data_IF_260339755823
#
_entry.id   IF_260339755823
#
_cell.length_a   1.000
_cell.length_b   1.000
_cell.length_c   1.000
_cell.angle_alpha   90.00
_cell.angle_beta   90.00
_cell.angle_gamma   90.00
#
_symmetry.space_group_name_H-M   'P 1'
#
loop_
_entity.id
_entity.type
_entity.pdbx_description
1 polymer ?
#
# COMPACT_ATOMS: atom_id res chain seq x y z
N UNK A 1 57.86 19.94 -5.92
CA UNK A 1 57.73 18.40 -6.15
C UNK A 1 56.20 18.21 -6.35
N UNK A 2 56.32 18.03 -8.25
CA UNK A 2 55.15 18.06 -8.82
C UNK A 2 54.97 16.42 -8.75
N UNK A 3 54.34 15.98 -8.56
CA UNK A 3 53.53 14.37 -8.91
C UNK A 3 52.69 14.67 -9.93
N UNK A 4 53.26 14.11 -11.34
CA UNK A 4 52.70 13.93 -12.35
C UNK A 4 51.08 13.14 -12.40
N UNK A 5 50.20 13.76 -13.06
CA UNK A 5 48.90 12.82 -13.21
C UNK A 5 49.42 11.71 -14.34
N UNK A 6 48.92 10.85 -14.23
CA UNK A 6 49.18 9.72 -15.34
C UNK A 6 48.10 9.70 -15.94
N UNK A 7 48.91 9.16 -17.68
CA UNK A 7 48.23 9.50 -18.80
C UNK A 7 46.90 8.59 -18.75
N UNK A 8 46.10 9.26 -18.91
CA UNK A 8 44.13 8.54 -18.93
C UNK A 8 44.41 7.89 -20.60
N UNK A 9 45.00 6.78 -21.09
CA UNK A 9 44.60 6.51 -21.91
C UNK A 9 43.33 6.48 -22.78
N UNK A 10 43.34 7.12 -23.22
CA UNK A 10 41.65 7.38 -23.90
C UNK A 10 41.83 6.78 -25.74
N UNK A 11 41.57 5.12 -24.97
CA UNK A 11 41.22 4.36 -26.16
C UNK A 11 40.48 5.09 -27.32
N UNK A 12 40.49 5.24 -28.92
CA UNK A 12 39.76 6.23 -29.61
C UNK A 12 39.13 5.13 -30.27
N UNK A 13 37.63 5.08 -29.90
CA UNK A 13 36.29 4.33 -30.42
C UNK A 13 36.60 4.31 -31.90
N UNK A 14 36.25 3.32 -32.64
CA UNK A 14 35.68 3.27 -33.54
C UNK A 14 34.70 3.79 -34.45
N UNK A 15 34.62 4.44 -35.50
CA UNK A 15 33.39 4.97 -35.88
C UNK A 15 32.05 4.03 -36.23
N UNK A 16 32.56 3.07 -36.75
CA UNK A 16 31.75 1.88 -36.65
C UNK A 16 31.47 1.09 -35.42
N UNK A 17 32.39 1.37 -34.39
CA UNK A 17 31.61 0.39 -33.37
C UNK A 17 30.66 1.18 -32.01
N UNK A 18 29.61 -0.01 -31.72
CA UNK A 18 28.58 0.09 -31.30
C UNK A 18 28.83 -0.06 -29.81
N UNK A 19 29.72 -0.90 -29.41
CA UNK A 19 29.51 -1.98 -28.23
C UNK A 19 30.93 -1.11 -26.98
N UNK A 20 31.77 -1.27 -26.17
CA UNK A 20 32.06 -0.84 -25.26
C UNK A 20 32.73 -2.18 -24.05
N UNK A 21 32.23 -3.07 -24.64
CA UNK A 21 32.11 -3.94 -23.79
C UNK A 21 31.68 -5.29 -24.38
N UNK A 22 31.71 -6.53 -24.22
CA UNK A 22 31.08 -7.77 -24.31
C UNK A 22 31.00 -9.17 -23.50
N UNK A 23 32.27 -9.16 -22.54
CA UNK A 23 32.36 -10.64 -22.02
C UNK A 23 33.05 -10.11 -21.04
N UNK A 24 33.16 -11.29 -19.82
CA UNK A 24 33.64 -11.22 -18.29
C UNK A 24 35.14 -11.11 -18.73
N UNK A 25 35.37 -10.18 -17.46
CA UNK A 25 36.70 -10.34 -17.63
C UNK A 25 37.77 -10.80 -16.63
N UNK A 26 36.81 -11.37 -15.73
CA UNK A 26 37.59 -11.71 -13.94
C UNK A 26 36.88 -10.86 -12.73
N UNK A 27 37.64 -11.01 -12.06
CA UNK A 27 36.98 -10.40 -10.64
C UNK A 27 38.41 -9.14 -10.34
N UNK A 28 37.88 -7.96 -10.08
CA UNK A 28 38.78 -6.65 -9.32
C UNK A 28 38.68 -6.60 -8.11
N UNK A 29 39.85 -5.91 -7.72
CA UNK A 29 40.31 -6.29 -6.37
C UNK A 29 39.11 -6.36 -5.00
N UNK A 30 37.73 -5.62 -5.44
CA UNK A 30 36.74 -5.83 -4.86
C UNK A 30 36.12 -7.13 -4.69
N UNK A 31 36.83 -7.92 -5.57
CA UNK A 31 36.05 -9.02 -6.07
C UNK A 31 34.74 -9.40 -6.26
N UNK A 32 34.58 -8.38 -7.14
CA UNK A 32 33.25 -8.16 -8.30
C UNK A 32 33.49 -8.43 -9.79
N UNK A 33 32.76 -8.92 -10.08
CA UNK A 33 32.57 -9.23 -11.78
C UNK A 33 33.22 -7.71 -12.65
N UNK A 34 34.34 -7.77 -13.14
CA UNK A 34 34.19 -6.85 -14.82
C UNK A 34 34.19 -7.39 -15.92
N UNK A 35 34.05 -6.71 -16.84
CA UNK A 35 33.91 -6.46 -17.98
C UNK A 35 35.15 -6.47 -18.88
N UNK A 36 35.00 -7.33 -19.95
CA UNK A 36 36.09 -6.70 -20.84
C UNK A 36 35.92 -5.47 -21.94
N UNK A 37 36.94 -4.89 -22.22
CA UNK A 37 37.29 -3.84 -23.11
C UNK A 37 36.65 -4.45 -24.40
N UNK A 38 35.86 -3.69 -25.09
CA UNK A 38 35.80 -4.36 -26.55
C UNK A 38 35.12 -2.97 -27.52
N UNK A 39 35.16 -2.66 -28.36
CA UNK A 39 35.44 -1.99 -29.45
C UNK A 39 35.12 -2.28 -30.53
N UNK A 40 33.63 -2.57 -31.04
CA UNK A 40 33.31 -3.41 -32.32
C UNK A 40 31.65 -3.30 -32.02
N UNK A 41 31.13 -3.50 -32.63
CA UNK A 41 29.63 -4.12 -33.00
C UNK A 41 29.12 -4.95 -32.49
N UNK A 42 27.90 -4.80 -32.14
CA UNK A 42 26.68 -5.62 -31.28
C UNK A 42 26.67 -6.93 -31.81
N UNK A 43 27.09 -8.39 -31.16
CA UNK A 43 26.65 -9.64 -31.37
C UNK A 43 25.55 -10.38 -31.81
N UNK A 44 25.01 -11.55 -32.61
CA UNK A 44 23.52 -11.92 -32.54
C UNK A 44 24.02 -12.76 -31.65
N UNK A 45 23.08 -12.84 -30.24
CA UNK A 45 22.92 -13.44 -29.27
C UNK A 45 22.15 -15.10 -29.57
N UNK A 46 23.06 -15.71 -29.42
CA UNK A 46 22.61 -17.33 -30.22
C UNK A 46 22.51 -18.01 -29.19
N UNK A 47 23.10 -17.81 -28.12
CA UNK A 47 22.41 -18.78 -26.76
C UNK A 47 21.34 -18.63 -26.37
N UNK A 48 20.58 -19.91 -26.69
CA UNK A 48 18.91 -20.14 -25.96
C UNK A 48 18.84 -19.79 -24.46
N UNK A 49 19.59 -19.89 -23.59
CA UNK A 49 19.48 -20.25 -22.11
C UNK A 49 19.27 -18.63 -22.49
N UNK A 50 20.64 -18.01 -22.85
CA UNK A 50 20.51 -16.44 -22.36
C UNK A 50 19.24 -15.88 -23.17
N UNK A 51 19.04 -15.93 -24.01
CA UNK A 51 18.07 -15.53 -25.13
C UNK A 51 16.70 -15.62 -24.17
N UNK A 52 16.23 -16.62 -23.95
CA UNK A 52 15.37 -16.92 -22.96
C UNK A 52 15.60 -15.69 -21.33
N UNK A 53 16.53 -15.54 -20.90
CA UNK A 53 17.10 -14.87 -19.72
C UNK A 53 16.65 -13.35 -19.99
N UNK A 54 17.59 -13.65 -20.97
CA UNK A 54 16.97 -11.80 -21.85
C UNK A 54 15.72 -11.22 -21.92
N UNK A 55 14.85 -12.17 -22.80
CA UNK A 55 13.42 -12.04 -22.94
C UNK A 55 12.60 -11.46 -21.33
N UNK A 56 12.89 -12.27 -20.58
CA UNK A 56 12.54 -12.86 -19.04
C UNK A 56 12.43 -11.41 -18.11
N UNK A 57 14.48 -11.08 -17.91
CA UNK A 57 14.91 -9.71 -17.52
C UNK A 57 14.58 -8.41 -17.45
N UNK A 58 14.92 -8.47 -19.36
CA UNK A 58 14.85 -7.21 -20.30
C UNK A 58 14.60 -7.48 -21.49
N UNK A 59 13.02 -7.48 -21.53
CA UNK A 59 12.47 -7.63 -22.94
C UNK A 59 12.70 -6.06 -23.49
N UNK A 60 13.01 -5.15 -22.58
CA UNK A 60 12.95 -3.79 -24.03
C UNK A 60 14.01 -3.91 -24.66
N UNK A 61 15.36 -4.88 -24.09
CA UNK A 61 16.21 -5.34 -25.14
C UNK A 61 16.09 -6.50 -26.19
N UNK A 62 15.64 -7.34 -25.96
CA UNK A 62 15.08 -8.65 -26.50
C UNK A 62 14.19 -7.83 -27.98
N UNK A 63 14.75 -8.93 -29.31
CA UNK A 63 14.08 -8.12 -30.35
C UNK A 63 13.52 -9.70 -31.09
N UNK A 64 13.75 -11.03 -30.48
CA UNK A 64 13.92 -11.90 -31.27
C UNK A 64 14.50 -13.08 -31.04
N UNK A 65 14.73 -14.46 -31.55
CA UNK A 65 15.15 -14.87 -31.44
C UNK A 65 16.11 -15.45 -32.30
N UNK A 66 16.25 -14.55 -33.45
CA UNK A 66 17.03 -14.50 -34.67
C UNK A 66 17.60 -13.20 -35.30
N UNK A 67 17.03 -12.01 -34.14
CA UNK A 67 17.16 -10.48 -34.51
C UNK A 67 17.29 -9.81 -33.24
N UNK A 68 18.14 -10.28 -31.60
CA UNK A 68 18.59 -9.82 -31.12
C UNK A 68 19.99 -10.03 -30.81
N UNK A 69 20.26 -8.92 -31.00
CA UNK A 69 22.17 -8.35 -31.40
C UNK A 69 22.14 -7.52 -29.76
N UNK A 70 23.63 -7.72 -29.03
CA UNK A 70 23.56 -7.12 -27.83
C UNK A 70 25.24 -6.79 -27.96
N UNK A 71 25.71 -6.10 -26.98
CA UNK A 71 27.00 -5.71 -26.47
C UNK A 71 27.06 -6.51 -25.34
N UNK A 72 26.64 -7.91 -24.82
CA UNK A 72 26.81 -8.68 -23.72
C UNK A 72 26.59 -9.63 -24.07
N UNK A 73 27.53 -10.55 -23.62
CA UNK A 73 27.54 -12.20 -24.06
C UNK A 73 26.70 -12.82 -22.81
N UNK A 74 26.36 -14.34 -22.88
CA UNK A 74 25.27 -15.21 -22.37
C UNK A 74 25.79 -15.17 -20.41
N UNK A 75 27.00 -14.69 -20.17
CA UNK A 75 27.37 -14.86 -18.95
C UNK A 75 27.34 -13.53 -17.99
N UNK A 76 27.64 -12.24 -19.13
CA UNK A 76 26.77 -11.47 -18.40
C UNK A 76 25.43 -10.79 -18.49
N UNK A 77 24.62 -11.76 -19.18
CA UNK A 77 23.36 -11.86 -19.09
C UNK A 77 22.40 -12.71 -17.74
N UNK A 78 23.37 -13.80 -17.60
CA UNK A 78 23.32 -14.40 -16.92
C UNK A 78 23.38 -13.57 -15.22
N UNK A 79 24.66 -13.23 -15.14
CA UNK A 79 25.12 -12.31 -13.81
C UNK A 79 24.12 -11.47 -13.74
N UNK A 80 23.83 -10.83 -14.42
CA UNK A 80 22.85 -9.37 -14.55
C UNK A 80 21.28 -9.73 -13.80
N UNK A 81 21.14 -10.73 -14.60
CA UNK A 81 19.30 -11.35 -13.73
C UNK A 81 19.66 -11.99 -12.55
N UNK A 82 20.92 -12.52 -11.98
CA UNK A 82 20.89 -13.10 -11.10
C UNK A 82 21.00 -11.85 -9.51
N UNK A 83 21.82 -10.50 -10.18
CA UNK A 83 21.78 -9.52 -9.17
C UNK A 83 20.36 -8.21 -9.44
N UNK A 84 19.53 -8.95 -10.43
CA UNK A 84 18.17 -8.50 -9.92
C UNK A 84 17.17 -9.70 -9.15
N UNK A 85 17.87 -10.44 -8.56
CA UNK A 85 17.03 -10.55 -7.52
C UNK A 85 16.66 -10.05 -6.13
N UNK A 86 18.20 -9.44 -6.12
CA UNK A 86 18.16 -8.52 -4.71
C UNK A 86 17.05 -7.26 -5.02
N UNK A 87 16.91 -6.36 -6.18
CA UNK A 87 16.16 -5.42 -6.71
C UNK A 87 14.94 -6.14 -6.30
N UNK A 88 14.53 -7.49 -6.74
CA UNK A 88 13.28 -7.84 -6.70
C UNK A 88 12.85 -8.24 -5.65
N UNK A 89 12.78 -8.22 -4.86
CA UNK A 89 12.71 -8.57 -3.14
C UNK A 89 12.61 -6.85 -2.62
N UNK A 90 13.41 -5.78 -3.24
CA UNK A 90 12.20 -4.70 -2.55
C UNK A 90 11.85 -3.84 -3.72
N UNK A 91 11.35 -4.06 -4.70
CA UNK A 91 10.73 -3.34 -5.91
C UNK A 91 9.61 -3.86 -6.41
N UNK A 92 9.48 -5.34 -6.12
CA UNK A 92 8.54 -6.08 -7.02
C UNK A 92 7.56 -6.33 -7.04
N UNK A 93 6.88 -5.71 -5.32
CA UNK A 93 5.23 -5.23 -5.58
C UNK A 93 4.80 -4.40 -6.69
N UNK A 94 5.47 -3.24 -7.18
CA UNK A 94 5.22 -2.78 -8.27
C UNK A 94 6.01 -2.92 -9.67
N UNK A 95 5.13 -3.57 -10.31
CA UNK A 95 5.73 -3.87 -11.49
C UNK A 95 6.26 -2.50 -12.61
N UNK A 96 5.55 -1.84 -12.42
CA UNK A 96 6.07 -0.08 -12.99
C UNK A 96 7.51 0.49 -12.60
N UNK A 97 7.89 -0.09 -11.22
CA UNK A 97 8.83 0.56 -10.48
C UNK A 97 9.85 -0.99 -10.78
N UNK A 98 9.84 -1.77 -11.06
CA UNK A 98 10.67 -2.90 -11.09
C UNK A 98 10.96 -3.06 -12.60
N UNK A 99 10.64 -2.41 -13.89
CA UNK A 99 10.55 -2.45 -14.90
C UNK A 99 11.23 -1.22 -15.34
N UNK A 100 11.27 -0.23 -15.06
CA UNK A 100 12.03 1.13 -14.91
C UNK A 100 13.58 0.83 -13.99
N UNK A 101 13.63 0.31 -13.09
CA UNK A 101 15.02 -0.13 -12.41
C UNK A 101 15.51 -0.79 -13.38
N UNK A 102 14.84 -1.75 -13.86
CA UNK A 102 15.91 -2.81 -15.02
C UNK A 102 16.03 -2.20 -16.04
N UNK A 103 15.27 -1.13 -16.80
CA UNK A 103 15.81 -0.46 -18.09
C UNK A 103 16.74 0.39 -17.83
N UNK A 104 17.13 0.66 -17.00
CA UNK A 104 18.49 1.59 -16.42
C UNK A 104 20.15 0.98 -16.74
N UNK A 105 19.69 -0.69 -16.56
CA UNK A 105 21.00 -1.52 -16.22
C UNK A 105 21.07 -2.74 -17.47
N UNK A 106 19.63 -3.06 -17.86
CA UNK A 106 19.67 -3.91 -19.26
C UNK A 106 20.18 -2.94 -20.40
N UNK A 107 19.96 -1.86 -20.39
CA UNK A 107 20.29 -0.89 -21.59
C UNK A 107 21.61 -0.40 -21.32
N UNK A 108 22.29 -0.49 -20.06
CA UNK A 108 23.90 -0.04 -19.94
C UNK A 108 24.57 -1.14 -20.18
N UNK A 109 24.12 -2.63 -20.16
CA UNK A 109 24.38 -3.44 -19.99
C UNK A 109 24.32 -4.39 -21.64
N UNK A 110 23.44 -4.17 -22.15
CA UNK A 110 23.60 -5.57 -23.13
C UNK A 110 22.64 -4.60 -24.52
N UNK A 111 22.56 -2.82 -24.76
CA UNK A 111 21.93 -2.74 -25.76
C UNK A 111 23.11 -2.63 -26.57
N UNK A 112 22.73 -2.81 -27.97
CA UNK A 112 23.11 -3.11 -29.31
C UNK A 112 24.12 -1.75 -29.66
N UNK A 113 23.68 -0.47 -28.82
CA UNK A 113 24.49 0.85 -28.84
C UNK A 113 24.79 1.13 -28.10
N UNK A 114 25.01 1.05 -27.01
CA UNK A 114 25.09 1.23 -25.69
C UNK A 114 26.70 2.35 -25.42
N UNK A 115 28.09 2.49 -26.73
CA UNK A 115 28.20 3.29 -26.97
C UNK A 115 28.11 4.92 -26.83
N UNK A 116 27.19 5.05 -27.43
CA UNK A 116 26.54 6.10 -27.77
C UNK A 116 26.28 7.09 -26.43
N UNK A 117 26.20 6.20 -25.38
CA UNK A 117 25.71 6.98 -24.03
C UNK A 117 26.54 6.22 -22.66
N UNK A 118 27.60 5.60 -22.98
CA UNK A 118 28.38 5.38 -22.15
C UNK A 118 29.90 5.99 -22.89
N UNK A 119 30.94 5.98 -21.45
CA UNK A 119 32.13 6.52 -22.06
C UNK A 119 32.70 5.56 -20.71
N UNK A 120 33.91 5.42 -20.77
CA UNK A 120 34.67 4.82 -20.16
C UNK A 120 35.74 5.67 -19.86
N UNK A 121 35.81 5.86 -18.70
CA UNK A 121 36.93 6.31 -17.52
C UNK A 121 37.77 5.84 -17.19
N UNK A 122 37.59 4.82 -16.64
CA UNK A 122 38.73 4.00 -16.16
C UNK A 122 38.85 2.63 -16.46
N UNK A 123 40.00 2.01 -16.44
CA UNK A 123 40.65 0.99 -17.30
C UNK A 123 41.68 -0.39 -16.17
N UNK A 124 41.22 -1.31 -16.34
CA UNK A 124 42.48 -2.09 -15.40
C UNK A 124 42.77 -3.19 -16.33
N UNK A 125 43.45 -4.33 -15.62
CA UNK A 125 44.14 -5.62 -16.44
C UNK A 125 42.87 -6.86 -15.78
N UNK A 126 42.12 -7.71 -16.97
CA UNK A 126 41.75 -8.79 -16.58
C UNK A 126 42.96 -9.86 -15.88
N UNK A 127 41.89 -10.64 -14.94
CA UNK A 127 42.54 -12.07 -13.92
C UNK A 127 42.35 -12.92 -14.83
N UNK A 128 41.29 -13.22 -15.84
CA UNK A 128 40.77 -14.22 -16.46
C UNK A 128 41.57 -14.14 -18.08
N UNK A 129 41.91 -13.55 -18.71
CA UNK A 129 42.38 -13.42 -19.93
C UNK A 129 44.10 -12.60 -19.67
N UNK A 130 44.79 -13.06 -19.90
CA UNK A 130 46.05 -12.47 -19.38
C UNK A 130 46.38 -11.55 -20.72
N UNK A 131 46.89 -10.48 -20.72
CA UNK A 131 47.02 -9.27 -21.73
C UNK A 131 45.28 -8.68 -22.33
N UNK A 132 44.17 -9.20 -21.50
CA UNK A 132 43.16 -7.89 -22.15
C UNK A 132 42.70 -7.17 -20.65
N UNK A 133 41.88 -5.98 -21.03
CA UNK A 133 41.42 -4.78 -20.64
C UNK A 133 40.46 -5.27 -19.88
N UNK A 134 40.30 -4.72 -19.05
CA UNK A 134 38.92 -4.71 -17.96
C UNK A 134 38.70 -3.22 -18.13
N UNK A 135 36.85 -3.03 -17.92
CA UNK A 135 36.49 -1.67 -17.39
C UNK A 135 36.09 -1.31 -16.21
N UNK A 136 36.46 -0.11 -15.63
CA UNK A 136 36.65 -0.31 -14.27
C UNK A 136 36.38 0.75 -13.74
N UNK A 137 35.94 2.05 -14.34
CA UNK A 137 34.88 3.03 -14.43
C UNK A 137 34.05 3.48 -15.78
N UNK A 138 32.75 3.85 -15.23
CA UNK A 138 32.03 4.46 -16.71
C UNK A 138 31.41 5.39 -15.86
N UNK A 139 31.27 6.54 -17.32
CA UNK A 139 29.94 7.87 -17.21
C UNK A 139 28.86 7.02 -18.17
N UNK A 140 27.87 7.28 -17.46
CA UNK A 140 26.60 6.97 -18.26
C UNK A 140 25.25 7.80 -18.50
N UNK A 141 25.48 8.31 -19.75
CA UNK A 141 24.52 9.54 -19.72
C UNK A 141 23.24 9.41 -20.29
N UNK A 142 21.59 9.77 -19.15
CA UNK A 142 20.57 9.27 -18.99
C UNK A 142 19.76 10.25 -19.28
N UNK A 143 18.54 10.55 -19.98
CA UNK A 143 17.54 11.83 -19.12
C UNK A 143 17.07 11.97 -18.10
N UNK A 144 17.12 13.16 -18.13
CA UNK A 144 16.77 13.68 -16.45
C UNK A 144 15.64 13.36 -15.87
N UNK A 145 14.11 13.20 -17.75
CA UNK A 145 12.66 12.80 -17.04
C UNK A 145 12.76 11.39 -16.62
N UNK A 146 13.63 10.60 -17.73
CA UNK A 146 13.40 9.31 -17.34
C UNK A 146 14.55 8.71 -16.21
N UNK A 147 15.02 9.49 -15.15
CA UNK A 147 15.69 9.19 -14.09
C UNK A 147 14.64 9.42 -12.97
N UNK A 148 14.29 10.68 -13.30
CA UNK A 148 13.18 10.95 -12.24
C UNK A 148 11.14 10.12 -12.03
N UNK A 149 11.46 9.40 -13.54
CA UNK A 149 9.96 8.71 -13.68
C UNK A 149 11.02 7.45 -13.12
N UNK A 150 11.97 6.63 -12.90
CA UNK A 150 11.89 5.86 -12.16
C UNK A 150 12.20 6.25 -10.67
N UNK A 151 12.73 7.29 -10.34
CA UNK A 151 12.31 7.22 -8.83
C UNK A 151 11.14 7.39 -8.37
N UNK A 152 10.17 8.40 -9.47
CA UNK A 152 8.56 8.40 -8.92
C UNK A 152 7.82 7.46 -9.00
N UNK A 153 8.69 6.40 -10.09
CA UNK A 153 7.26 5.25 -10.42
C UNK A 153 7.77 4.13 -9.06
N UNK A 154 9.08 4.73 -7.87
CA UNK A 154 9.42 3.44 -7.32
C UNK A 154 9.18 4.16 -5.48
N UNK A 155 8.61 5.63 -5.74
CA UNK A 155 8.18 6.41 -4.59
C UNK A 155 7.59 5.68 -3.73
N UNK A 156 6.32 5.20 -3.42
CA UNK A 156 5.49 4.93 -2.23
C UNK A 156 5.87 3.20 -2.18
N UNK A 157 6.46 2.17 -2.79
CA UNK A 157 6.51 1.00 -3.08
C UNK A 157 7.43 0.68 -1.46
N UNK A 158 6.82 -0.32 -0.89
CA UNK A 158 7.18 -1.20 0.41
C UNK A 158 7.84 -2.45 0.19
N UNK A 159 8.61 -2.31 1.23
CA UNK A 159 9.35 -3.75 1.10
C UNK A 159 8.66 -4.48 1.99
N UNK A 160 8.42 -5.82 1.87
CA UNK A 160 7.92 -6.62 2.28
C UNK A 160 8.24 -7.06 3.54
N UNK A 161 9.57 -7.15 3.78
CA UNK A 161 10.05 -7.52 4.86
C UNK A 161 10.08 -6.77 6.08
N UNK A 162 10.00 -5.59 5.91
CA UNK A 162 10.04 -5.12 6.92
C UNK A 162 9.23 -3.60 7.09
N UNK A 163 7.77 -3.63 6.23
CA UNK A 163 6.88 -2.63 6.69
C UNK A 163 6.98 -0.99 6.51
N UNK A 164 8.74 -0.71 5.36
CA UNK A 164 9.32 0.26 5.30
C UNK A 164 9.06 0.66 3.69
N UNK A 165 9.24 1.94 3.12
CA UNK A 165 9.51 1.86 1.92
C UNK A 165 10.76 1.32 1.45
N UNK A 166 10.79 0.61 0.30
CA UNK A 166 11.96 0.41 -0.46
C UNK A 166 13.52 1.27 -0.60
N UNK A 167 12.88 2.62 -0.96
CA UNK A 167 13.57 3.65 -0.89
C UNK A 167 14.20 3.98 0.05
N UNK A 168 14.56 3.75 1.60
CA UNK A 168 15.23 3.55 2.61
C UNK A 168 16.02 3.00 2.64
N UNK A 169 16.33 1.81 1.92
CA UNK A 169 17.59 0.50 1.63
C UNK A 169 18.16 1.09 0.83
N UNK A 170 17.70 1.83 -0.59
CA UNK A 170 17.88 2.00 -1.74
C UNK A 170 18.56 3.73 -2.62
N UNK A 171 18.29 4.04 -1.03
CA UNK A 171 18.75 5.82 -1.67
C UNK A 171 19.77 6.37 -0.87
N UNK A 172 20.56 6.01 0.40
CA UNK A 172 21.75 6.16 0.97
C UNK A 172 21.34 7.28 2.32
N UNK A 173 19.84 7.95 1.77
CA UNK A 173 19.06 8.14 2.41
C UNK A 173 17.86 8.04 3.43
N UNK A 174 17.12 8.82 4.07
CA UNK A 174 15.47 8.31 4.12
C UNK A 174 14.95 8.65 3.09
N UNK A 175 13.94 7.91 2.75
CA UNK A 175 12.94 8.15 2.27
C UNK A 175 12.26 9.40 1.65
N UNK A 176 11.49 10.34 2.56
CA UNK A 176 10.80 11.55 2.27
C UNK A 176 12.03 12.51 1.95
N UNK A 177 13.54 12.09 1.77
CA UNK A 177 14.75 12.76 1.22
C UNK A 177 15.24 12.48 0.67
N UNK A 178 14.80 10.99 -0.04
CA UNK A 178 15.72 10.48 -1.20
C UNK A 178 15.07 11.80 -2.54
N UNK A 179 16.17 12.09 -3.46
CA UNK A 179 16.22 12.60 -4.54
C UNK A 179 16.74 11.90 -5.66
N UNK A 180 16.32 11.99 -6.97
CA UNK A 180 16.74 11.24 -8.19
C UNK A 180 18.11 11.36 -8.39
N UNK A 181 18.87 12.41 -7.83
CA UNK A 181 20.46 12.51 -8.17
C UNK A 181 20.91 11.27 -6.79
N UNK A 182 20.54 11.43 -5.73
CA UNK A 182 20.94 10.91 -4.38
C UNK A 182 20.75 9.03 -4.68
N UNK A 183 19.35 8.90 -5.24
CA UNK A 183 19.04 7.72 -5.98
C UNK A 183 20.01 7.04 -7.29
N UNK A 184 20.38 7.94 -8.15
CA UNK A 184 20.93 7.41 -8.66
C UNK A 184 22.47 7.16 -8.28
N UNK A 185 22.56 7.99 -7.45
CA UNK A 185 24.03 8.02 -6.89
C UNK A 185 23.90 6.94 -6.22
N UNK A 186 23.23 6.21 -5.30
CA UNK A 186 23.13 4.96 -4.72
C UNK A 186 23.26 3.92 -5.56
N UNK A 187 22.50 4.07 -6.71
CA UNK A 187 22.80 2.54 -7.55
C UNK A 187 23.64 2.99 -8.38
N UNK A 188 24.86 3.56 -8.70
CA UNK A 188 25.94 3.88 -9.40
C UNK A 188 27.30 3.76 -8.55
N UNK A 189 27.29 3.84 -7.52
CA UNK A 189 28.36 4.34 -6.50
C UNK A 189 28.44 3.96 -4.97
N UNK A 190 27.21 4.75 -4.53
CA UNK A 190 27.21 4.57 -3.08
C UNK A 190 26.91 2.65 -2.31
N UNK A 191 26.24 2.06 -3.15
CA UNK A 191 25.82 0.65 -2.64
C UNK A 191 27.07 -0.28 -2.86
N UNK A 192 27.10 -1.24 -1.48
CA UNK A 192 28.12 -2.18 -2.13
C UNK A 192 27.91 -3.40 -3.04
N UNK A 193 26.87 -3.40 -3.34
CA UNK A 193 26.38 -4.35 -4.91
C UNK A 193 26.81 -3.66 -5.89
N UNK A 194 27.38 -2.46 -6.09
CA UNK A 194 27.76 -2.05 -7.06
C UNK A 194 29.13 -2.79 -7.98
N UNK A 195 29.46 -3.79 -9.28
CA UNK A 195 30.65 -4.07 -9.65
C UNK A 195 31.73 -3.30 -9.25
N UNK A 196 31.55 -1.95 -9.83
CA UNK A 196 32.79 -1.00 -10.15
C UNK A 196 31.58 0.58 -10.87
N UNK A 197 31.96 1.42 -10.37
CA UNK A 197 31.94 2.98 -10.26
C UNK A 197 31.13 3.50 -11.77
N UNK A 198 29.63 3.92 -11.42
CA UNK A 198 29.17 3.92 -12.55
C UNK A 198 28.26 5.38 -12.42
N UNK A 199 29.18 6.41 -13.10
CA UNK A 199 28.70 8.11 -12.79
C UNK A 199 27.39 8.36 -14.05
N UNK A 200 26.35 7.71 -13.23
CA UNK A 200 25.47 8.71 -13.92
C UNK A 200 25.14 10.25 -13.88
N UNK A 201 25.08 10.31 -15.34
CA UNK A 201 24.86 11.96 -15.85
C UNK A 201 23.84 12.35 -16.29
N UNK A 202 22.89 13.42 -16.03
CA UNK A 202 22.13 13.62 -16.42
C UNK A 202 21.59 14.48 -17.83
N UNK A 203 21.22 14.48 -18.70
CA UNK A 203 21.02 15.41 -19.97
C UNK A 203 19.50 15.75 -20.28
N UNK A 204 19.06 16.96 -21.51
CA UNK A 204 17.71 17.36 -21.00
C UNK A 204 17.95 17.95 -22.55
N UNK A 205 19.18 17.94 -23.36
CA UNK A 205 19.72 17.79 -24.67
C UNK A 205 19.01 17.54 -25.84
N UNK A 206 17.98 18.12 -25.88
CA UNK A 206 16.83 17.40 -27.01
C UNK A 206 18.08 17.76 -28.75
N UNK A 207 18.58 18.53 -28.69
CA UNK A 207 19.44 18.66 -30.27
C UNK A 207 20.76 17.30 -30.18
N UNK A 208 20.97 16.89 -28.95
CA UNK A 208 21.94 15.70 -28.89
C UNK A 208 21.09 14.38 -28.59
N UNK A 209 19.60 14.15 -28.51
CA UNK A 209 19.01 13.20 -28.52
C UNK A 209 19.75 11.88 -28.38
N UNK A 210 20.28 11.51 -29.77
CA UNK A 210 21.66 10.35 -29.76
C UNK A 210 22.86 9.96 -28.57
N UNK A 211 22.89 10.89 -27.83
CA UNK A 211 24.37 11.30 -27.66
C UNK A 211 23.71 10.55 -24.95
N UNK A 212 22.34 10.38 -25.34
CA UNK A 212 22.33 9.62 -24.19
C UNK A 212 20.97 8.98 -24.16
N UNK A 213 21.04 7.96 -23.15
CA UNK A 213 19.77 6.86 -23.18
C UNK A 213 18.20 7.61 -22.79
N UNK A 214 17.26 7.57 -23.50
CA UNK A 214 16.19 7.71 -22.88
C UNK A 214 15.28 6.30 -23.78
N UNK A 215 14.27 6.03 -22.59
CA UNK A 215 13.32 5.19 -23.24
C UNK A 215 11.94 4.99 -22.21
N UNK A 216 10.95 4.76 -22.91
CA UNK A 216 9.66 4.30 -22.25
C UNK A 216 9.45 4.12 -20.81
N UNK A 217 9.59 4.61 -19.89
CA UNK A 217 9.00 4.47 -18.45
C UNK A 217 7.67 4.72 -18.65
N UNK A 218 7.29 3.73 -17.19
CA UNK A 218 5.79 3.36 -16.65
C UNK A 218 5.87 4.27 -15.16
N UNK A 219 4.62 4.71 -15.16
CA UNK A 219 4.03 5.69 -13.93
C UNK A 219 3.61 4.67 -12.63
N UNK A 220 3.84 4.78 -11.85
CA UNK A 220 2.90 3.71 -10.85
C UNK A 220 1.43 3.54 -11.15
N UNK A 221 0.71 4.24 -11.41
CA UNK A 221 -0.33 4.08 -11.42
C UNK A 221 -0.75 3.66 -12.94
N UNK A 222 0.06 3.27 -13.99
CA UNK A 222 -0.42 3.04 -15.43
C UNK A 222 0.05 1.91 -15.32
N UNK A 223 -0.54 0.72 -16.14
CA UNK A 223 0.18 -0.15 -16.78
C UNK A 223 1.28 -0.82 -17.64
N UNK A 224 1.88 -1.74 -17.35
CA UNK A 224 2.91 -1.85 -18.39
C UNK A 224 2.50 -2.74 -19.50
N UNK A 225 2.60 -1.92 -20.47
CA UNK A 225 2.38 -2.57 -22.08
C UNK A 225 3.48 -2.28 -22.94
N UNK A 226 4.42 -3.63 -22.30
CA UNK A 226 5.82 -3.63 -23.93
C UNK A 226 5.25 -5.07 -24.75
N UNK A 227 6.14 -4.56 -25.43
CA UNK A 227 6.55 -5.81 -26.69
C UNK A 227 5.97 -7.41 -25.80
N UNK A 228 6.89 -7.30 -24.80
CA UNK A 228 7.41 -9.01 -23.86
C UNK A 228 6.94 -8.90 -22.68
N UNK A 229 6.57 -8.10 -22.16
CA UNK A 229 6.21 -8.01 -20.93
C UNK A 229 4.62 -6.74 -20.86
N UNK A 230 3.82 -7.31 -20.33
CA UNK A 230 2.28 -6.95 -19.62
C UNK A 230 1.83 -7.05 -18.59
N UNK A 231 1.79 -5.96 -17.83
CA UNK A 231 1.26 -5.76 -16.03
C UNK A 231 0.66 -4.73 -15.55
N UNK A 232 -0.49 -5.53 -14.70
CA UNK A 232 -1.21 -4.36 -14.48
C UNK A 232 -0.36 -2.87 -13.46
N UNK A 233 -1.37 -2.13 -13.33
CA UNK A 233 -0.38 -1.08 -12.54
C UNK A 233 -0.23 -1.57 -11.32
N UNK A 234 0.73 -0.53 -10.46
CA UNK A 234 1.13 -1.01 -9.18
C UNK A 234 -0.23 -1.04 -7.95
N UNK A 235 -0.66 -1.48 -7.28
CA UNK A 235 -1.31 -1.50 -6.35
C UNK A 235 -1.31 -0.21 -5.17
N UNK A 236 -2.56 0.37 -4.15
CA UNK A 236 -2.51 1.70 -3.94
C UNK A 236 -1.59 1.81 -2.69
N UNK A 237 -1.11 0.75 -1.94
CA UNK A 237 -0.16 0.60 -1.20
C UNK A 237 0.82 0.83 -1.37
N UNK A 238 1.08 0.81 -2.85
CA UNK A 238 2.59 1.15 -3.20
C UNK A 238 2.72 1.72 -3.91
N UNK A 239 1.51 2.71 -4.51
CA UNK A 239 1.58 4.01 -4.75
C UNK A 239 0.17 4.91 -5.36
N UNK A 240 -0.03 5.60 -4.40
CA UNK A 240 -0.78 6.48 -3.74
C UNK A 240 -1.65 6.97 -5.22
N UNK A 241 -1.49 7.21 -6.42
CA UNK A 241 -1.78 7.46 -7.82
C UNK A 241 -2.49 6.50 -8.16
N UNK A 242 -3.07 5.26 -7.97
CA UNK A 242 -3.79 4.08 -8.22
C UNK A 242 -4.77 4.22 -6.83
N UNK A 243 -4.59 4.68 -6.03
CA UNK A 243 -5.79 4.57 -5.18
C UNK A 243 -7.47 5.20 -5.23
N UNK A 244 -8.41 4.72 -5.25
CA UNK A 244 -9.80 4.96 -5.48
C UNK A 244 -9.58 6.86 -5.24
N UNK A 245 -10.41 7.30 -5.33
CA UNK A 245 -11.21 9.12 -4.58
C UNK A 245 -11.52 8.48 -3.16
N UNK A 246 -11.19 9.14 -2.78
CA UNK A 246 -12.02 9.05 -1.36
C UNK A 246 -13.67 8.89 -1.19
N UNK A 247 -14.22 8.62 -0.77
CA UNK A 247 -16.01 8.50 -1.09
C UNK A 247 -15.81 10.17 -0.15
N UNK A 248 -16.78 11.05 -0.42
CA UNK A 248 -17.02 12.54 0.45
C UNK A 248 -17.50 11.67 2.00
N UNK A 249 -17.05 12.26 2.76
CA UNK A 249 -17.47 12.49 4.04
C UNK A 249 -18.73 12.68 4.29
N UNK A 250 -19.48 11.22 4.20
CA UNK A 250 -20.65 10.84 4.82
C UNK A 250 -21.41 12.49 6.05
N UNK A 251 -21.81 12.62 6.24
CA UNK A 251 -21.85 13.49 7.59
C UNK A 251 -22.44 12.31 8.39
N UNK A 252 -21.81 12.42 9.71
CA UNK A 252 -22.43 11.73 10.42
C UNK A 252 -23.76 11.86 10.85
N UNK A 253 -25.34 11.10 10.49
CA UNK A 253 -26.08 12.00 11.34
C UNK A 253 -26.53 11.18 12.48
N UNK A 254 -25.66 12.16 13.58
CA UNK A 254 -25.79 11.96 15.09
C UNK A 254 -26.73 12.49 15.39
N UNK A 255 -27.72 11.78 16.59
CA UNK A 255 -29.26 11.66 16.51
C UNK A 255 -29.14 12.66 17.73
N UNK A 256 -29.49 14.37 17.72
CA UNK A 256 -29.82 15.36 17.81
C UNK A 256 -30.90 15.98 17.97
N UNK A 257 -31.50 16.06 19.49
CA UNK A 257 -32.58 17.13 19.44
C UNK A 257 -32.00 18.30 20.12
N UNK A 258 -32.59 19.62 19.72
CA UNK A 258 -31.83 21.15 19.99
C UNK A 258 -30.55 21.09 20.48
N UNK A 259 -29.77 20.47 19.07
CA UNK A 259 -28.31 20.57 18.97
C UNK A 259 -27.66 19.64 20.20
N UNK A 260 -27.99 19.29 21.02
CA UNK A 260 -27.81 18.25 22.26
C UNK A 260 -27.88 17.11 21.54
N UNK A 261 -27.19 16.36 22.46
CA UNK A 261 -27.42 14.31 22.21
C UNK A 261 -28.79 13.75 22.51
N UNK A 262 -29.10 13.52 21.43
CA UNK A 262 -30.45 13.26 21.42
C UNK A 262 -31.21 11.78 22.79
N UNK A 263 -29.90 11.72 22.60
CA UNK A 263 -30.43 10.27 23.77
C UNK A 263 -30.07 10.71 25.51
N UNK A 264 -29.07 12.38 25.82
CA UNK A 264 -29.07 13.15 26.58
C UNK A 264 -30.64 13.29 26.71
N UNK A 265 -31.20 13.96 25.81
CA UNK A 265 -32.60 14.66 26.18
C UNK A 265 -33.43 13.71 26.56
N UNK A 266 -33.98 12.20 26.03
CA UNK A 266 -34.53 11.58 25.85
C UNK A 266 -34.35 11.39 27.16
N UNK A 267 -32.80 10.83 28.02
CA UNK A 267 -32.64 10.63 29.53
C UNK A 267 -33.20 11.70 30.79
N UNK A 268 -32.67 12.85 30.38
CA UNK A 268 -33.44 13.76 30.88
C UNK A 268 -35.09 14.11 31.32
N UNK A 269 -35.66 13.83 30.17
CA UNK A 269 -37.45 13.79 29.99
C UNK A 269 -37.71 12.22 31.02
N UNK A 270 -36.88 11.25 30.92
CA UNK A 270 -37.47 10.18 31.21
C UNK A 270 -37.14 10.50 33.23
N UNK A 271 -35.68 10.63 33.54
CA UNK A 271 -35.50 11.75 34.82
C UNK A 271 -36.71 12.30 35.80
N UNK A 272 -37.27 13.31 34.70
CA UNK A 272 -38.02 14.55 35.60
C UNK A 272 -39.52 13.77 35.50
N UNK A 273 -39.96 12.98 34.82
CA UNK A 273 -41.41 11.96 34.47
C UNK A 273 -40.97 11.04 36.01
N UNK A 274 -40.01 10.52 36.10
CA UNK A 274 -40.13 9.66 37.09
C UNK A 274 -40.07 10.25 38.79
N UNK A 275 -39.39 10.91 38.80
CA UNK A 275 -39.77 11.79 39.63
C UNK A 275 -40.72 12.60 40.01
N UNK A 276 -41.38 13.17 39.11
CA UNK A 276 -43.09 14.10 39.20
C UNK A 276 -44.04 12.87 39.61
N UNK A 277 -43.71 11.86 38.96
CA UNK A 277 -44.85 10.35 39.42
C UNK A 277 -44.11 9.94 41.13
N UNK A 278 -43.12 10.14 41.66
CA UNK A 278 -42.56 9.41 42.51
C UNK A 278 -43.37 10.58 43.74
N UNK A 279 -42.91 12.41 43.78
CA UNK A 279 -43.26 13.46 44.43
C UNK A 279 -45.04 12.84 44.41
N UNK A 280 -45.64 12.81 43.63
CA UNK A 280 -47.30 12.50 43.13
C UNK A 280 -47.52 12.01 43.81
N UNK A 281 -47.23 10.72 44.08
CA UNK A 281 -47.32 9.39 44.74
C UNK A 281 -47.50 9.58 45.99
N UNK A 282 -45.90 10.69 46.70
CA UNK A 282 -45.74 10.82 48.06
C UNK A 282 -46.79 11.34 48.69
N UNK A 283 -47.06 12.69 48.04
CA UNK A 283 -47.81 14.11 48.22
C UNK A 283 -49.10 13.11 48.42
N UNK A 284 -49.85 12.34 47.42
CA UNK A 284 -50.75 11.99 47.62
C UNK A 284 -51.22 10.82 48.79
N UNK A 285 -50.42 9.69 48.84
CA UNK A 285 -49.95 9.15 50.28
C UNK A 285 -50.28 9.94 51.33
N UNK A 286 -49.40 10.62 51.29
CA UNK A 286 -49.47 11.81 52.98
C UNK A 286 -50.53 12.21 52.80
N UNK A 287 -51.52 12.97 51.85
CA UNK A 287 -52.12 13.77 51.98
C UNK A 287 -53.40 12.53 52.27
N UNK A 288 -53.43 11.63 51.84
CA UNK A 288 -54.64 10.36 52.30
C UNK A 288 -54.11 9.87 53.48
N UNK A 289 -52.96 9.87 53.87
CA UNK A 289 -52.58 9.14 55.47
C UNK A 289 -52.91 10.61 56.16
N UNK A 290 -52.78 11.97 55.88
CA UNK A 290 -52.90 12.84 56.85
C UNK A 290 -54.45 13.45 57.26
N UNK A 291 -54.89 12.63 56.06
CA UNK A 291 -56.71 12.67 56.01
C UNK A 291 -57.43 11.81 57.25
N UNK A 292 -56.74 10.76 56.66
CA UNK A 292 -57.12 9.02 57.93
C UNK A 292 -56.61 9.31 59.49
N UNK A 293 -55.45 10.39 59.69
CA UNK A 293 -55.15 10.80 60.98
C UNK A 293 -55.93 11.79 61.41
N UNK A 294 -56.39 12.74 60.83
CA UNK A 294 -57.61 13.59 61.60
C UNK A 294 -58.43 13.31 61.75
N UNK A 295 -59.19 11.89 60.88
CA UNK A 295 -60.49 11.48 60.85
C UNK A 295 -60.42 10.09 62.11
N UNK A 296 -59.19 9.66 62.57
CA UNK A 296 -58.70 8.80 63.77
C UNK A 296 -58.72 10.04 64.98
N UNK A 297 -58.23 10.99 65.26
CA UNK A 297 -58.23 11.79 66.37
C UNK A 297 -59.29 12.25 66.28
N UNK A 298 -60.53 12.27 65.51
CA UNK A 298 -61.92 12.86 65.71
C UNK A 298 -62.82 11.96 66.36
N UNK A 299 -62.49 10.45 66.35
CA UNK A 299 -62.85 9.47 66.54
C UNK A 299 -62.13 9.18 68.56
N UNK A 300 -61.48 9.34 68.16
CA UNK A 300 -60.75 9.43 69.53
C UNK A 300 -61.10 10.27 70.79
N UNK A 301 -61.60 11.21 70.79
CA UNK A 301 -62.39 12.48 71.48
C UNK A 301 -63.73 12.20 71.68
N UNK A 302 -65.00 11.16 71.27
CA UNK A 302 -65.94 10.63 71.38
C UNK A 302 -65.82 9.31 71.05
N UNK A 303 -65.82 8.57 72.34
CA UNK A 303 -66.47 7.23 72.55
C UNK A 303 -65.84 6.60 73.45
N UNK A 304 -66.69 6.26 74.73
CA UNK A 304 -66.65 5.07 75.83
C UNK A 304 -67.26 4.41 74.82
N UNK A 305 -66.59 3.33 75.31
CA UNK A 305 -66.51 1.94 74.29
C UNK A 305 -65.62 0.86 73.37
N UNK A 306 -65.48 -0.32 73.67
CA UNK A 306 -63.94 -1.27 73.22
C UNK A 306 -64.37 -1.15 71.87
N UNK A 307 -63.44 -2.25 70.95
CA UNK A 307 -62.96 -2.07 69.59
C UNK A 307 -63.51 -2.93 68.77
N UNK A 308 -64.17 -2.24 67.45
CA UNK A 308 -64.91 -3.19 66.40
C UNK A 308 -63.94 -2.94 65.16
N UNK A 309 -63.45 -4.26 64.94
CA UNK A 309 -62.70 -4.33 64.19
C UNK A 309 -62.80 -3.64 62.53
N UNK A 310 -61.74 -3.06 62.12
CA UNK A 310 -60.99 -2.40 60.93
C UNK A 310 -60.73 -3.30 59.75
N UNK A 311 -61.63 -4.34 59.42
CA UNK A 311 -61.37 -5.16 58.12
C UNK A 311 -62.85 -4.61 56.97
N UNK A 312 -62.37 -2.87 56.40
CA UNK A 312 -63.02 -2.47 55.69
C UNK A 312 -62.05 -1.56 54.75
N UNK A 313 -60.99 -1.67 54.21
CA UNK A 313 -60.43 -0.89 52.75
C UNK A 313 -59.50 -1.50 51.63
N UNK A 314 -60.10 -2.94 51.58
CA UNK A 314 -59.27 -3.68 50.66
C UNK A 314 -60.38 -4.68 49.43
N UNK A 315 -61.25 -4.40 49.31
CA UNK A 315 -62.41 -4.83 48.32
C UNK A 315 -62.41 -4.74 47.23
N UNK A 316 -61.89 -3.23 46.68
CA UNK A 316 -61.58 -2.38 45.28
C UNK A 316 -60.60 -3.09 44.28
N UNK A 317 -59.13 -2.82 45.40
CA UNK A 317 -58.13 -3.23 44.74
C UNK A 317 -58.05 -4.55 44.28
N UNK A 318 -58.37 -5.58 44.95
CA UNK A 318 -58.88 -6.58 45.03
C UNK A 318 -59.23 -7.08 43.63
N UNK A 319 -60.58 -6.55 43.32
CA UNK A 319 -60.97 -7.06 42.21
C UNK A 319 -60.52 -6.50 40.66
N UNK A 320 -59.96 -5.33 41.01
CA UNK A 320 -59.21 -4.55 39.88
C UNK A 320 -57.69 -5.65 39.22
N UNK A 321 -57.56 -6.21 40.12
CA UNK A 321 -55.96 -7.17 40.10
C UNK A 321 -56.57 -8.39 39.72
N UNK A 322 -57.93 -9.02 40.02
CA UNK A 322 -58.35 -10.40 39.36
C UNK A 322 -58.85 -10.21 38.11
N UNK A 323 -59.61 -9.03 37.64
CA UNK A 323 -59.80 -8.51 36.56
C UNK A 323 -59.00 -8.19 35.52
N UNK A 324 -57.58 -7.88 36.03
CA UNK A 324 -56.87 -7.69 34.37
C UNK A 324 -55.61 -8.92 34.59
N UNK A 325 -55.45 -9.72 35.39
CA UNK A 325 -55.08 -11.71 35.25
C UNK A 325 -56.15 -12.41 34.40
N UNK A 326 -57.55 -12.38 34.59
CA UNK A 326 -58.47 -12.89 33.55
C UNK A 326 -58.67 -11.91 32.16
N UNK A 327 -58.09 -10.56 31.99
CA UNK A 327 -58.04 -10.41 30.86
C UNK A 327 -56.93 -10.54 29.83
N UNK A 328 -55.84 -10.33 30.95
CA UNK A 328 -54.26 -11.15 30.06
C UNK A 328 -54.84 -11.98 29.65
N UNK A 329 -54.92 -13.55 30.52
CA UNK A 329 -55.18 -14.60 30.04
C UNK A 329 -55.93 -14.75 28.79
N UNK A 330 -57.20 -14.35 28.90
CA UNK A 330 -57.64 -14.12 27.48
C UNK A 330 -57.53 -14.19 26.21
N UNK A 331 -56.52 -12.45 26.44
CA UNK A 331 -55.95 -12.46 25.02
C UNK A 331 -54.53 -13.44 24.81
N UNK A 332 -53.83 -13.79 25.83
CA UNK A 332 -52.19 -14.31 25.70
C UNK A 332 -53.24 -15.90 25.28
N UNK A 333 -54.28 -16.51 25.65
CA UNK A 333 -54.70 -17.70 25.41
C UNK A 333 -55.56 -17.58 23.70
N UNK A 334 -56.33 -16.35 23.54
CA UNK A 334 -56.29 -16.46 22.07
C UNK A 334 -55.10 -16.13 20.74
N UNK A 335 -54.25 -15.39 21.40
CA UNK A 335 -53.24 -15.21 20.68
C UNK A 335 -52.22 -16.40 20.56
N UNK A 336 -52.24 -17.14 21.45
CA UNK A 336 -51.68 -18.64 21.50
C UNK A 336 -52.75 -19.75 20.88
N UNK A 337 -53.82 -19.66 20.55
CA UNK A 337 -54.35 -20.44 19.84
C UNK A 337 -54.62 -20.11 18.47
N UNK A 338 -54.23 -19.06 18.39
CA UNK A 338 -54.50 -18.21 16.46
C UNK A 338 -52.49 -18.53 16.27
N UNK A 339 -51.60 -18.95 16.70
CA UNK A 339 -50.20 -19.00 16.60
C UNK A 339 -49.91 -20.86 16.24
N UNK A 340 -51.47 -21.37 17.12
CA UNK A 340 -51.35 -22.98 17.20
C UNK A 340 -52.02 -23.56 15.84
N UNK A 341 -53.05 -22.67 15.83
CA UNK A 341 -53.99 -23.08 14.43
C UNK A 341 -53.20 -23.01 13.17
N UNK A 342 -52.78 -21.68 13.15
CA UNK A 342 -51.90 -21.04 11.64
C UNK A 342 -50.60 -21.21 11.77
N UNK A 343 -49.29 -22.14 12.43
CA UNK A 343 -47.59 -22.19 12.69
C UNK A 343 -47.36 -21.77 11.18
N UNK A 344 -47.44 -22.40 10.16
CA UNK A 344 -46.60 -21.51 9.29
C UNK A 344 -47.03 -20.51 8.29
N UNK A 345 -48.05 -19.72 8.81
CA UNK A 345 -48.27 -18.33 8.60
C UNK A 345 -47.45 -17.35 9.73
N UNK A 346 -47.20 -17.88 10.63
CA UNK A 346 -46.28 -17.16 11.87
C UNK A 346 -45.07 -17.12 11.56
N UNK A 347 -44.66 -18.67 10.97
CA UNK A 347 -43.13 -18.47 10.30
C UNK A 347 -42.46 -18.24 9.45
N UNK A 348 -43.41 -17.92 8.19
CA UNK A 348 -43.28 -17.07 7.30
C UNK A 348 -43.03 -15.45 7.59
N UNK A 349 -44.16 -15.44 8.45
CA UNK A 349 -44.28 -13.99 9.18
C UNK A 349 -42.98 -13.36 9.39
N UNK A 350 -42.37 -14.27 10.28
CA UNK A 350 -40.96 -13.95 11.33
C UNK A 350 -39.69 -14.43 10.56
N UNK A 351 -39.66 -15.52 9.26
CA UNK A 351 -38.72 -15.33 8.57
C UNK A 351 -38.44 -14.58 7.88
N UNK A 352 -39.72 -13.44 6.94
CA UNK A 352 -39.66 -12.10 6.31
C UNK A 352 -39.23 -11.06 7.33
N UNK A 353 -39.18 -10.93 8.25
CA UNK A 353 -38.98 -10.20 9.37
C UNK A 353 -37.65 -9.74 9.47
N UNK A 354 -36.80 -11.50 9.52
CA UNK A 354 -35.75 -11.78 9.68
C UNK A 354 -34.84 -11.51 8.32
N UNK A 355 -35.53 -11.59 7.49
CA UNK A 355 -34.74 -11.76 6.02
C UNK A 355 -34.94 -10.14 5.45
N UNK A 356 -35.15 -8.87 5.79
CA UNK A 356 -35.34 -7.64 5.58
C UNK A 356 -34.44 -7.19 6.89
#
# INVERSE_FOLDING_TARGET
MQASLGEVHRYKHDKDAHCIWYQQCGLNPTGKITNCYYNGTAKLLTDATALKTLETACGMVYNGPNSTYTCCAPDQIANMANQFGMAKLMLGRCPSCYYNFRSLFCSMTCSPDHNRFLAITDYGTSTLYPGKTTVEAINYTIADDFAERILTSCRDVLYPGGNQHSLDSMCGRPYDQCTKEAFMQYLGIDNPQVPFPIHILFSNNTSEAESYYNQTTFLCSEPILSRYENKTACGCLDCQKSCSPTPPDVPDKKFTIWNLDGWFVIAIVGIVLLLSTFFLSTFTISKLRKSRATEYRFTDAITLIPPVNPQKSSGRMKNIRKSTEQFLERIFFRLGLFCAQRPYLVLTIGLIVIAS
#
